data_IF_595598854608
#
_entry.id   IF_595598854608
#
_cell.length_a   1.000
_cell.length_b   1.000
_cell.length_c   1.000
_cell.angle_alpha   90.00
_cell.angle_beta   90.00
_cell.angle_gamma   90.00
#
_symmetry.space_group_name_H-M   'P 1'
#
loop_
_entity.id
_entity.type
_entity.pdbx_description
1 polymer ?
#
# COMPACT_ATOMS: atom_id res chain seq x y z
N UNK A 1 18.14 -51.48 3.48
CA UNK A 1 19.63 -51.22 3.20
C UNK A 1 18.69 -49.48 3.54
N UNK A 2 19.50 -48.72 4.06
CA UNK A 2 19.33 -47.52 4.25
C UNK A 2 19.88 -46.27 3.19
N UNK A 3 18.88 -45.20 2.25
CA UNK A 3 19.81 -44.75 1.62
C UNK A 3 20.38 -43.30 2.46
N UNK A 4 21.60 -42.95 2.30
CA UNK A 4 21.69 -41.23 3.27
C UNK A 4 22.19 -40.18 1.62
N UNK A 5 22.06 -39.48 1.61
CA UNK A 5 22.64 -38.24 1.06
C UNK A 5 21.63 -37.47 0.53
N UNK A 6 21.72 -36.64 0.01
CA UNK A 6 22.70 -35.09 0.55
C UNK A 6 21.94 -34.40 1.09
N UNK A 7 22.44 -33.38 1.44
CA UNK A 7 22.54 -31.95 1.97
C UNK A 7 23.11 -30.86 0.79
N UNK A 8 22.84 -29.81 0.55
CA UNK A 8 23.22 -29.15 -0.05
C UNK A 8 22.14 -28.26 -1.06
N UNK A 9 22.21 -26.42 -1.14
CA UNK A 9 23.13 -25.90 -0.51
C UNK A 9 22.08 -24.45 0.35
N UNK A 10 22.70 -24.12 1.16
CA UNK A 10 22.99 -22.52 1.77
C UNK A 10 22.94 -21.49 0.56
N UNK A 11 22.58 -20.84 1.42
CA UNK A 11 21.98 -19.51 0.86
C UNK A 11 21.54 -19.20 -0.87
N UNK A 12 20.41 -19.02 -0.79
CA UNK A 12 19.84 -18.37 -1.95
C UNK A 12 19.29 -16.84 -1.02
N UNK A 13 20.27 -15.82 -1.74
CA UNK A 13 19.61 -14.45 -1.15
C UNK A 13 17.61 -14.63 -1.42
N UNK A 14 16.97 -14.79 -0.20
CA UNK A 14 15.69 -14.95 -0.07
C UNK A 14 15.19 -13.47 -1.27
N UNK A 15 14.90 -13.23 -2.62
CA UNK A 15 15.27 -12.30 -3.21
C UNK A 15 13.40 -11.51 -2.32
N UNK A 16 13.51 -10.77 -1.03
CA UNK A 16 12.75 -9.92 -0.87
C UNK A 16 11.81 -9.38 -1.25
N UNK A 17 10.75 -9.99 -1.49
CA UNK A 17 9.45 -10.01 -2.50
C UNK A 17 8.55 -9.41 -1.57
N UNK A 18 8.90 -8.32 -1.13
CA UNK A 18 8.32 -7.46 0.12
C UNK A 18 7.80 -6.32 -1.06
N UNK A 19 6.40 -6.77 -2.12
CA UNK A 19 5.47 -5.71 -1.84
C UNK A 19 4.11 -6.39 -1.10
N UNK A 20 3.94 -7.68 -0.65
CA UNK A 20 3.17 -7.90 0.34
C UNK A 20 2.62 -7.14 1.58
N UNK A 21 3.58 -6.26 2.04
CA UNK A 21 2.91 -6.05 3.16
C UNK A 21 2.44 -4.41 3.21
N UNK A 22 2.05 -3.92 2.00
CA UNK A 22 1.95 -2.58 1.80
C UNK A 22 0.18 -2.29 1.64
N UNK A 23 -0.56 -3.57 1.31
CA UNK A 23 -1.77 -3.31 1.14
C UNK A 23 -2.43 -4.39 2.08
N UNK A 24 -3.47 -4.46 3.32
CA UNK A 24 -3.80 -5.44 3.86
C UNK A 24 -5.13 -6.35 3.17
N UNK A 25 -5.02 -7.86 3.55
CA UNK A 25 -5.76 -8.07 3.10
C UNK A 25 -7.30 -7.70 2.55
N UNK A 26 -7.80 -6.97 3.26
CA UNK A 26 -8.58 -6.09 2.57
C UNK A 26 -8.82 -5.46 1.61
N UNK A 27 -7.57 -5.17 0.97
CA UNK A 27 -7.33 -3.77 -0.29
C UNK A 27 -6.94 -2.94 0.35
N UNK A 28 -7.13 -2.65 1.83
CA UNK A 28 -6.26 -1.18 1.99
C UNK A 28 -5.22 -0.93 2.22
N UNK A 29 -4.74 -0.02 1.42
CA UNK A 29 -3.55 0.40 1.42
C UNK A 29 -2.79 1.12 2.73
N UNK A 30 -1.95 0.21 3.65
CA UNK A 30 -1.07 0.30 4.43
C UNK A 30 -0.54 1.81 4.86
N UNK A 31 0.08 2.35 3.58
CA UNK A 31 0.98 3.34 3.06
C UNK A 31 0.18 4.45 3.34
N UNK A 32 -1.02 4.49 2.69
CA UNK A 32 -2.06 5.81 2.68
C UNK A 32 -2.51 5.84 4.86
N UNK A 33 -2.45 5.07 5.44
CA UNK A 33 -2.83 4.94 6.47
C UNK A 33 -1.81 5.36 7.70
N UNK A 34 -0.69 5.00 6.93
CA UNK A 34 0.57 5.37 8.36
C UNK A 34 0.86 6.87 7.48
N UNK A 35 0.81 7.27 6.47
CA UNK A 35 0.89 8.83 6.25
C UNK A 35 -0.41 9.38 6.72
N UNK A 36 -1.53 9.07 6.76
CA UNK A 36 -2.99 10.04 7.11
C UNK A 36 -2.24 9.72 8.92
N UNK A 37 -1.97 9.13 9.73
CA UNK A 37 -1.58 9.08 10.64
C UNK A 37 0.01 9.89 11.24
N UNK A 38 0.76 10.31 10.39
CA UNK A 38 1.41 10.93 10.58
C UNK A 38 1.30 12.98 10.75
N UNK A 39 0.20 12.78 9.76
CA UNK A 39 -0.33 14.52 9.40
C UNK A 39 -0.87 14.82 10.85
N UNK A 40 -1.31 15.69 11.45
CA UNK A 40 -1.95 16.27 12.51
C UNK A 40 -3.22 16.25 12.22
N UNK A 41 -4.21 16.33 13.25
CA UNK A 41 -5.49 16.60 12.43
C UNK A 41 -5.95 17.64 12.26
N UNK A 42 -5.41 18.88 11.71
CA UNK A 42 -5.88 19.81 11.03
C UNK A 42 -5.43 19.22 9.76
N UNK A 43 -4.36 18.94 9.57
CA UNK A 43 -3.33 18.60 8.32
C UNK A 43 -4.24 17.93 7.32
N UNK A 44 -4.75 16.92 8.32
CA UNK A 44 -5.44 15.23 7.64
C UNK A 44 -7.10 15.39 7.18
N UNK A 45 -7.83 16.96 7.54
CA UNK A 45 -8.84 17.68 7.52
C UNK A 45 -8.80 18.63 5.98
N UNK A 46 -7.47 18.71 5.88
CA UNK A 46 -7.37 19.76 4.91
C UNK A 46 -6.97 18.89 3.92
N UNK A 47 -6.07 17.54 3.80
CA UNK A 47 -5.97 16.87 2.77
C UNK A 47 -6.91 16.09 2.54
N UNK A 48 -7.91 15.51 3.06
CA UNK A 48 -9.65 14.94 2.81
C UNK A 48 -10.03 15.85 2.22
N UNK A 49 -10.24 17.02 2.64
CA UNK A 49 -10.98 18.30 1.98
C UNK A 49 -10.35 18.55 0.26
N UNK A 50 -8.97 18.69 0.08
CA UNK A 50 -8.37 18.57 -0.78
C UNK A 50 -8.84 17.84 -1.81
N UNK A 51 -8.94 16.45 -1.96
CA UNK A 51 -9.34 15.04 -2.41
C UNK A 51 -11.06 15.50 -2.78
N UNK A 52 -12.08 15.74 -1.34
CA UNK A 52 -13.69 15.65 -2.19
C UNK A 52 -13.59 16.83 -3.25
N UNK A 53 -13.04 17.94 -2.89
CA UNK A 53 -12.87 18.99 -3.93
C UNK A 53 -12.11 18.74 -5.49
N UNK A 54 -11.71 17.77 -5.58
CA UNK A 54 -10.63 17.07 -6.82
C UNK A 54 -12.24 16.13 -7.55
N UNK A 55 -12.44 15.46 -6.56
CA UNK A 55 -13.50 14.93 -7.34
C UNK A 55 -14.60 15.16 -7.52
N UNK A 56 -15.17 16.53 -6.94
CA UNK A 56 -16.31 17.29 -7.26
C UNK A 56 -16.09 17.92 -8.76
N UNK A 57 -14.94 18.64 -8.78
CA UNK A 57 -13.98 19.33 -9.89
C UNK A 57 -14.25 18.26 -11.24
N UNK A 58 -14.00 17.01 -11.18
CA UNK A 58 -13.34 16.64 -11.81
C UNK A 58 -15.30 15.93 -12.62
N UNK A 59 -16.00 16.03 -11.07
CA UNK A 59 -17.34 15.42 -11.93
C UNK A 59 -18.33 16.30 -12.48
N UNK A 60 -18.15 18.35 -12.27
CA UNK A 60 -18.78 18.80 -12.82
C UNK A 60 -17.75 18.73 -14.34
N UNK A 61 -16.64 18.51 -14.24
CA UNK A 61 -16.21 18.63 -15.83
C UNK A 61 -16.92 17.70 -16.93
N UNK A 62 -17.07 16.11 -16.34
CA UNK A 62 -17.49 15.26 -17.24
C UNK A 62 -19.29 15.53 -17.57
N UNK A 63 -19.72 16.54 -16.69
CA UNK A 63 -21.06 16.96 -16.79
C UNK A 63 -21.41 18.38 -17.68
N UNK A 64 -20.19 18.70 -17.74
CA UNK A 64 -20.78 20.02 -18.58
C UNK A 64 -19.95 20.25 -20.10
N UNK A 65 -19.63 18.90 -20.25
CA UNK A 65 -19.41 18.17 -21.65
C UNK A 65 -20.76 17.09 -22.59
#
# INVERSE_FOLDING_TARGET
>A
MPKHSEQGPADAPEQSSAPSDEYADSGVDRSLIRWMLSLSPTERLLAIQQQVNAVRQMKERINSD
#
